data_IF_459817745061
#
_entry.id   IF_459817745061
#
_cell.length_a   1.000
_cell.length_b   1.000
_cell.length_c   1.000
_cell.angle_alpha   90.00
_cell.angle_beta   90.00
_cell.angle_gamma   90.00
#
_symmetry.space_group_name_H-M   'P 1'
#
loop_
_entity.id
_entity.type
_entity.pdbx_description
1 polymer ?
#
# COMPACT_ATOMS: atom_id res chain seq x y z
N UNK A 1 44.52 -15.05 -23.31
CA UNK A 1 44.62 -16.43 -22.15
C UNK A 1 44.25 -16.47 -21.09
N UNK A 2 43.98 -15.08 -20.92
CA UNK A 2 44.34 -14.39 -19.31
C UNK A 2 42.68 -15.11 -18.19
N UNK A 3 41.18 -15.47 -19.22
CA UNK A 3 40.41 -15.80 -18.97
C UNK A 3 40.67 -17.32 -17.88
N UNK A 4 41.34 -17.91 -18.95
CA UNK A 4 41.47 -19.33 -18.45
C UNK A 4 42.20 -19.71 -17.26
N UNK A 5 43.14 -18.08 -16.89
CA UNK A 5 44.02 -18.45 -15.62
C UNK A 5 43.41 -18.01 -14.83
N UNK A 6 42.51 -17.06 -14.85
CA UNK A 6 41.60 -16.68 -13.59
C UNK A 6 39.68 -17.35 -13.37
N UNK A 7 40.12 -18.32 -14.24
CA UNK A 7 38.40 -18.95 -14.16
C UNK A 7 38.87 -20.30 -12.43
N UNK A 8 37.76 -19.80 -11.84
CA UNK A 8 38.10 -20.16 -10.69
C UNK A 8 36.08 -20.82 -9.84
N UNK A 9 35.94 -22.30 -9.12
CA UNK A 9 35.35 -22.25 -8.73
C UNK A 9 34.62 -21.62 -7.39
N UNK A 10 33.29 -20.89 -7.74
CA UNK A 10 33.47 -19.66 -6.40
C UNK A 10 32.26 -20.93 -5.33
N UNK A 11 32.59 -21.01 -4.12
CA UNK A 11 32.04 -21.46 -2.40
C UNK A 11 30.96 -20.46 -2.67
N UNK A 12 29.93 -20.61 -2.12
CA UNK A 12 28.68 -19.71 -1.82
C UNK A 12 27.25 -19.45 -2.89
N UNK A 13 26.78 -18.88 -2.54
CA UNK A 13 26.29 -18.15 -3.35
C UNK A 13 26.55 -16.98 -4.11
N UNK A 14 26.76 -17.49 -5.78
CA UNK A 14 27.17 -16.36 -6.90
C UNK A 14 25.87 -15.45 -7.27
N UNK A 15 26.79 -13.62 -6.95
CA UNK A 15 25.63 -12.53 -6.20
C UNK A 15 24.36 -12.57 -5.48
N UNK A 16 24.90 -12.29 -3.99
CA UNK A 16 24.24 -12.10 -4.06
C UNK A 16 23.35 -11.21 -3.48
N UNK A 17 22.03 -11.22 -3.36
CA UNK A 17 20.90 -10.51 -3.38
C UNK A 17 20.79 -9.67 -2.22
N UNK A 18 21.07 -7.98 -2.89
CA UNK A 18 20.76 -7.27 -1.74
C UNK A 18 19.55 -6.36 -2.05
N UNK A 19 19.13 -6.50 -0.78
CA UNK A 19 17.85 -5.27 -0.66
C UNK A 19 18.58 -3.48 -0.46
N UNK A 20 18.71 -3.27 -1.53
CA UNK A 20 19.04 -1.84 -1.81
C UNK A 20 17.54 -0.75 -1.87
N UNK A 21 17.91 0.20 -0.42
CA UNK A 21 16.90 0.98 -0.74
C UNK A 21 16.96 2.14 -1.44
N UNK A 22 16.31 2.89 -2.53
CA UNK A 22 16.28 3.88 -3.03
C UNK A 22 15.99 5.08 -2.48
N UNK A 23 17.10 5.93 -1.90
CA UNK A 23 16.58 7.28 -1.55
C UNK A 23 16.64 8.18 -2.16
N UNK A 24 14.92 8.79 -2.13
CA UNK A 24 15.28 10.13 -2.83
C UNK A 24 15.87 11.18 -2.63
N UNK A 25 15.86 11.96 -3.28
CA UNK A 25 15.92 13.87 -3.08
C UNK A 25 14.96 14.49 -2.52
N UNK A 26 15.50 15.53 -1.77
CA UNK A 26 14.05 16.42 -1.43
C UNK A 26 13.73 17.06 -2.27
N UNK A 27 12.48 16.94 -2.35
CA UNK A 27 11.39 18.10 -3.48
C UNK A 27 10.93 18.89 -2.89
N UNK A 28 10.36 20.06 -3.31
CA UNK A 28 9.71 20.96 -2.97
C UNK A 28 8.08 20.24 -3.17
N UNK A 29 7.66 20.25 -1.59
CA UNK A 29 6.36 19.85 -1.15
C UNK A 29 5.30 20.78 -2.27
N UNK A 30 4.39 20.02 -2.90
CA UNK A 30 3.43 20.24 -3.53
C UNK A 30 1.95 20.97 -2.88
N UNK A 31 0.87 21.86 -3.62
CA UNK A 31 0.39 22.31 -2.80
C UNK A 31 -1.02 21.18 -2.07
N UNK A 32 -1.01 20.03 -2.96
CA UNK A 32 -1.89 18.33 -2.77
C UNK A 32 -1.05 18.24 -1.55
N UNK A 33 -0.18 17.91 -1.73
CA UNK A 33 0.55 17.01 -0.35
C UNK A 33 0.66 18.09 0.77
N UNK A 34 0.32 19.54 1.03
CA UNK A 34 -0.09 20.12 2.04
C UNK A 34 -1.33 19.97 2.38
N UNK A 35 -2.11 19.94 1.80
CA UNK A 35 -3.51 19.61 1.76
C UNK A 35 -3.99 18.28 2.35
N UNK A 36 -3.38 17.83 1.96
CA UNK A 36 -3.41 16.07 2.61
C UNK A 36 -3.65 15.63 3.67
N UNK A 37 -5.11 15.63 4.25
CA UNK A 37 -4.89 15.26 6.29
C UNK A 37 -4.64 13.72 6.06
N UNK A 38 -3.32 13.36 6.45
CA UNK A 38 -2.99 12.14 6.58
C UNK A 38 -3.50 11.32 6.99
N UNK A 39 -3.71 12.09 8.55
CA UNK A 39 -4.62 11.26 9.67
C UNK A 39 -5.90 10.96 9.70
N UNK A 40 -6.68 11.69 9.18
CA UNK A 40 -8.03 11.50 8.68
C UNK A 40 -7.96 10.32 7.68
N UNK A 41 -7.26 10.75 6.82
CA UNK A 41 -7.30 9.28 5.91
C UNK A 41 -7.15 8.12 6.09
N UNK A 42 -6.15 7.94 6.98
CA UNK A 42 -5.79 6.63 7.36
C UNK A 42 -6.98 6.22 8.63
N UNK A 43 -7.77 7.43 9.46
CA UNK A 43 -9.00 6.88 10.02
C UNK A 43 -9.78 6.14 9.81
N UNK A 44 -10.63 6.97 8.62
CA UNK A 44 -11.33 6.82 7.60
C UNK A 44 -11.11 5.24 6.66
N UNK A 45 -10.00 4.84 6.23
CA UNK A 45 -9.65 3.89 5.70
C UNK A 45 -10.11 2.89 7.23
N UNK A 46 -9.64 2.87 8.03
CA UNK A 46 -9.66 1.74 9.43
C UNK A 46 -11.13 1.76 9.41
N UNK A 47 -12.29 2.77 9.27
CA UNK A 47 -13.31 2.77 9.62
C UNK A 47 -14.10 1.70 8.30
N UNK A 48 -13.43 2.16 7.06
CA UNK A 48 -13.87 1.40 6.16
C UNK A 48 -14.16 0.17 6.06
N UNK A 49 -12.55 -0.53 6.43
CA UNK A 49 -12.27 -1.45 6.74
C UNK A 49 -12.87 -2.43 7.23
N UNK A 50 -13.64 -1.50 8.88
CA UNK A 50 -14.53 -1.97 9.98
C UNK A 50 -15.49 -2.44 9.30
N UNK A 51 -16.17 -1.55 8.83
CA UNK A 51 -17.22 -0.92 8.56
C UNK A 51 -18.34 -2.18 7.14
N UNK A 52 -17.54 -2.41 6.56
CA UNK A 52 -17.68 -2.50 4.73
C UNK A 52 -18.71 -3.40 5.29
N UNK A 53 -18.77 -4.79 5.86
CA UNK A 53 -19.45 -6.06 6.11
C UNK A 53 -20.59 -5.33 6.69
N UNK A 54 -21.11 -4.30 7.87
CA UNK A 54 -22.20 -3.89 7.75
C UNK A 54 -22.72 -2.88 7.00
N UNK A 55 -22.10 -2.15 6.19
CA UNK A 55 -22.57 -0.84 4.85
C UNK A 55 -23.16 -2.02 3.66
N UNK A 56 -21.97 -3.38 3.49
CA UNK A 56 -22.85 -4.13 2.36
C UNK A 56 -24.44 -4.86 2.91
N UNK A 57 -24.11 -5.32 3.99
CA UNK A 57 -25.58 -5.38 4.21
C UNK A 57 -26.67 -4.94 4.51
N UNK A 58 -26.54 -3.70 4.94
CA UNK A 58 -27.52 -2.70 4.74
C UNK A 58 -27.78 -2.15 3.76
N UNK A 59 -26.41 -1.99 2.90
CA UNK A 59 -26.78 -1.63 1.29
C UNK A 59 -28.09 -2.51 0.15
N UNK A 60 -27.83 -4.08 0.46
CA UNK A 60 -28.40 -5.65 0.29
C UNK A 60 -29.87 -5.17 1.07
N UNK A 61 -30.27 -4.87 2.41
CA UNK A 61 -31.51 -4.35 2.99
C UNK A 61 -32.03 -3.98 2.02
N UNK A 62 -31.68 -2.35 2.05
CA UNK A 62 -32.13 -1.26 1.69
C UNK A 62 -32.37 -1.25 0.06
N UNK A 63 -31.48 -2.53 -0.47
CA UNK A 63 -32.16 -2.63 -1.84
C UNK A 63 -33.64 -3.90 -2.25
N UNK A 64 -33.86 -4.01 -1.04
CA UNK A 64 -34.64 -5.40 -0.73
C UNK A 64 -35.95 -5.05 -0.20
N UNK A 65 -35.22 -4.60 0.68
CA UNK A 65 -36.90 -3.73 1.30
C UNK A 65 -37.26 -2.77 0.90
N UNK A 66 -36.92 -1.64 0.32
CA UNK A 66 -37.13 -0.92 -0.62
C UNK A 66 -37.93 0.45 0.45
N UNK A 67 -36.67 1.32 0.89
CA UNK A 67 -36.78 2.02 1.76
C UNK A 67 -37.61 2.16 3.14
N UNK A 68 -36.06 2.98 4.35
CA UNK A 68 -36.41 3.06 5.49
C UNK A 68 -35.51 2.71 6.67
N UNK A 69 -34.59 2.99 6.63
CA UNK A 69 -33.26 3.19 7.83
C UNK A 69 -32.16 4.27 8.00
N UNK A 70 -32.82 5.00 7.67
CA UNK A 70 -31.73 6.28 7.99
C UNK A 70 -31.49 6.25 9.45
N UNK A 71 -30.26 6.43 10.00
CA UNK A 71 -30.10 6.74 11.30
C UNK A 71 -29.33 7.96 11.09
N UNK A 72 -30.20 8.66 12.01
CA UNK A 72 -29.86 10.43 11.94
C UNK A 72 -28.20 10.82 12.25
#
# INVERSE_FOLDING_TARGET
>A
ADELKLAAQLRGVVLPVKQVIRREKARRITEEEKQFKVYCHLRRLRADKRLKGARDKKAREVAEEGVGGGRR
#
